data_IF_821775577801
#
_entry.id   IF_821775577801
#
_cell.length_a   1.000
_cell.length_b   1.000
_cell.length_c   1.000
_cell.angle_alpha   90.00
_cell.angle_beta   90.00
_cell.angle_gamma   90.00
#
_symmetry.space_group_name_H-M   'P 1'
#
loop_
_entity.id
_entity.type
_entity.pdbx_description
1 polymer ?
#
# COMPACT_ATOMS: atom_id res chain seq x y z
N UNK A 1 -26.18 34.26 10.67
CA UNK A 1 -25.02 33.89 11.73
C UNK A 1 -24.19 32.39 11.17
N UNK A 2 -22.94 32.45 10.43
CA UNK A 2 -22.69 31.13 10.11
C UNK A 2 -21.98 30.22 11.04
N UNK A 3 -22.25 29.10 11.69
CA UNK A 3 -21.73 28.44 12.36
C UNK A 3 -20.61 27.93 11.58
N UNK A 4 -19.66 28.43 11.81
CA UNK A 4 -18.25 27.83 11.04
C UNK A 4 -18.23 26.34 11.81
N UNK A 5 -18.07 25.25 11.28
CA UNK A 5 -17.41 24.08 11.06
C UNK A 5 -16.31 23.78 12.57
N UNK A 6 -16.91 22.61 13.42
CA UNK A 6 -15.07 22.54 14.37
C UNK A 6 -14.33 22.26 12.99
N UNK A 7 -13.13 22.37 12.64
CA UNK A 7 -12.08 21.81 12.22
C UNK A 7 -11.17 20.49 12.81
N UNK A 8 -11.29 19.64 12.12
CA UNK A 8 -10.63 18.07 13.22
C UNK A 8 -9.29 18.65 13.46
N UNK A 9 -9.38 18.06 14.97
CA UNK A 9 -8.28 18.30 15.85
C UNK A 9 -7.74 16.92 16.14
N UNK A 10 -6.16 16.71 15.98
CA UNK A 10 -5.88 16.12 16.35
C UNK A 10 -6.06 15.81 17.74
N UNK A 11 -6.02 14.57 18.55
CA UNK A 11 -6.43 14.30 20.18
C UNK A 11 -5.12 13.53 20.88
N UNK A 12 -4.70 12.72 19.66
CA UNK A 12 -3.40 11.81 20.01
C UNK A 12 -2.62 10.96 19.13
N UNK A 13 -1.95 9.66 19.51
CA UNK A 13 -1.03 8.79 18.53
C UNK A 13 -1.01 7.80 18.84
N UNK A 14 -1.75 6.89 18.47
CA UNK A 14 -1.47 5.23 18.66
C UNK A 14 -0.68 4.39 16.75
N UNK A 15 -0.60 3.22 17.28
CA UNK A 15 0.42 2.55 16.11
C UNK A 15 -1.00 2.38 15.04
N UNK A 16 -2.04 2.32 15.17
CA UNK A 16 -2.66 2.65 14.19
C UNK A 16 -3.36 4.20 13.65
N UNK A 17 -2.85 5.36 13.84
CA UNK A 17 -3.04 6.41 13.54
C UNK A 17 -3.27 7.61 14.50
N UNK A 18 -3.74 8.48 13.85
CA UNK A 18 -4.21 9.98 14.72
C UNK A 18 -5.46 9.92 14.61
N UNK A 19 -5.76 10.14 16.00
CA UNK A 19 -7.14 10.34 16.45
C UNK A 19 -7.16 11.60 16.37
N UNK A 20 -8.67 11.84 15.51
CA UNK A 20 -8.82 13.07 15.24
C UNK A 20 -10.37 12.99 16.10
N UNK A 21 -10.67 14.68 16.45
CA UNK A 21 -12.25 14.94 17.14
C UNK A 21 -12.67 15.38 15.52
N UNK A 22 -13.76 14.74 15.51
CA UNK A 22 -14.80 15.20 14.07
C UNK A 22 -16.25 15.33 14.85
N UNK A 23 -17.06 16.35 14.14
CA UNK A 23 -18.62 16.34 14.12
C UNK A 23 -19.26 14.94 14.02
N UNK A 24 -20.05 14.40 14.78
CA UNK A 24 -20.76 13.10 14.18
C UNK A 24 -21.41 13.92 13.02
N UNK A 25 -22.02 12.78 12.42
CA UNK A 25 -22.65 12.64 11.00
C UNK A 25 -23.55 11.53 11.07
N UNK A 26 -24.02 10.59 12.46
CA UNK A 26 -24.54 9.57 12.89
C UNK A 26 -23.42 7.91 11.86
N UNK A 27 -21.83 8.82 11.69
CA UNK A 27 -21.30 7.45 11.65
C UNK A 27 -20.77 7.24 12.62
N UNK A 28 -20.36 5.64 13.21
CA UNK A 28 -19.95 5.00 13.81
C UNK A 28 -18.81 5.61 14.78
N UNK A 29 -18.33 5.51 16.33
CA UNK A 29 -16.98 6.42 16.78
C UNK A 29 -17.01 6.10 18.27
N UNK A 30 -15.91 6.29 18.47
CA UNK A 30 -16.16 6.94 20.25
C UNK A 30 -16.29 7.67 20.33
N UNK A 31 -17.33 8.51 21.49
CA UNK A 31 -17.58 9.81 22.09
C UNK A 31 -16.43 10.61 22.80
N UNK A 32 -15.66 11.56 22.11
CA UNK A 32 -14.84 12.56 22.83
C UNK A 32 -15.54 13.30 23.88
N UNK A 33 -16.00 13.10 25.18
CA UNK A 33 -17.40 13.56 25.82
C UNK A 33 -16.36 15.14 26.40
N UNK A 34 -15.25 14.63 26.35
CA UNK A 34 -14.34 16.17 26.76
C UNK A 34 -15.00 17.36 25.65
N UNK A 35 -14.36 16.57 24.51
CA UNK A 35 -14.95 17.91 22.99
C UNK A 35 -16.09 18.05 22.43
N UNK A 36 -17.16 17.35 23.18
CA UNK A 36 -18.63 17.07 23.08
C UNK A 36 -18.88 18.94 23.79
N UNK A 37 -18.41 18.35 25.37
CA UNK A 37 -18.84 19.19 25.98
C UNK A 37 -18.61 20.50 25.68
N UNK A 38 -16.68 21.03 25.67
CA UNK A 38 -16.36 21.93 25.05
C UNK A 38 -17.46 22.46 23.53
N UNK A 39 -17.71 21.71 23.05
CA UNK A 39 -18.92 22.33 21.43
C UNK A 39 -19.82 22.80 21.99
N UNK A 40 -20.62 22.00 23.13
CA UNK A 40 -21.46 22.49 23.43
C UNK A 40 -22.19 23.93 24.51
N UNK A 41 -20.79 24.52 25.41
CA UNK A 41 -20.30 25.01 25.58
C UNK A 41 -19.91 26.58 24.95
N UNK A 42 -19.72 26.01 23.79
CA UNK A 42 -18.93 26.95 23.05
C UNK A 42 -20.62 27.37 21.98
N UNK A 43 -21.58 26.32 21.53
CA UNK A 43 -22.48 26.54 21.07
C UNK A 43 -23.90 27.22 22.04
N UNK A 44 -23.72 27.38 23.07
CA UNK A 44 -24.48 28.32 24.04
C UNK A 44 -25.05 29.50 22.98
N UNK A 45 -25.06 30.11 22.34
CA UNK A 45 -25.71 31.32 21.05
C UNK A 45 -26.74 30.20 20.34
N UNK A 46 -26.87 28.98 20.11
CA UNK A 46 -28.01 28.26 19.61
C UNK A 46 -28.15 27.62 18.54
N UNK A 47 -27.19 26.92 18.24
CA UNK A 47 -26.70 25.63 17.09
C UNK A 47 -27.26 24.54 18.18
N UNK A 48 -27.72 23.34 17.05
CA UNK A 48 -28.04 21.58 17.49
C UNK A 48 -26.88 21.40 18.53
N UNK A 49 -26.82 20.70 19.30
CA UNK A 49 -25.71 19.66 20.29
C UNK A 49 -24.87 19.06 19.67
N UNK A 50 -23.88 19.60 18.83
CA UNK A 50 -22.62 18.67 18.41
C UNK A 50 -22.13 17.84 18.97
N UNK A 51 -22.38 16.27 18.48
CA UNK A 51 -21.49 15.64 19.18
C UNK A 51 -20.04 15.45 18.43
N UNK A 52 -19.44 15.21 19.66
CA UNK A 52 -17.91 15.05 18.55
C UNK A 52 -17.23 13.77 19.05
N UNK A 53 -16.77 12.80 18.09
CA UNK A 53 -16.49 11.62 17.57
C UNK A 53 -14.65 11.56 17.62
N UNK A 54 -13.88 10.43 18.16
CA UNK A 54 -12.78 9.90 17.84
C UNK A 54 -13.04 9.00 16.84
N UNK A 55 -12.60 9.47 15.81
CA UNK A 55 -12.44 8.70 14.56
C UNK A 55 -10.95 8.63 14.40
N UNK A 56 -10.44 7.39 14.24
CA UNK A 56 -9.19 6.68 13.99
C UNK A 56 -8.91 7.33 12.56
N UNK A 57 -7.95 7.83 11.61
CA UNK A 57 -7.97 8.13 10.59
C UNK A 57 -6.83 7.07 10.50
N UNK A 58 -7.57 6.31 10.09
CA UNK A 58 -6.73 4.99 9.30
C UNK A 58 -5.67 5.83 8.87
N UNK A 59 -4.03 5.18 9.27
CA UNK A 59 -3.02 5.96 7.65
C UNK A 59 -3.19 5.39 6.90
N UNK A 60 -3.95 5.67 6.11
CA UNK A 60 -4.01 5.60 4.49
C UNK A 60 -2.62 5.56 3.86
N UNK A 61 -2.01 4.93 3.97
CA UNK A 61 -0.42 4.30 2.85
C UNK A 61 -1.09 4.13 1.93
N UNK A 62 -0.03 4.94 1.29
CA UNK A 62 -0.09 5.02 -0.36
C UNK A 62 0.60 3.72 -0.51
N UNK A 63 0.33 2.19 -1.18
CA UNK A 63 1.68 1.24 -1.15
C UNK A 63 1.47 0.61 -2.66
N UNK A 64 2.27 0.95 -3.50
CA UNK A 64 2.37 0.38 -5.09
C UNK A 64 2.63 -0.83 -4.60
N UNK A 65 1.94 -2.20 -4.93
CA UNK A 65 2.65 -3.67 -5.21
C UNK A 65 3.09 -3.98 -6.70
N UNK A 66 4.09 -3.59 -6.81
CA UNK A 66 4.90 -4.30 -7.94
C UNK A 66 4.86 -5.71 -7.84
N UNK A 67 4.41 -6.79 -8.91
CA UNK A 67 4.35 -8.13 -8.81
C UNK A 67 5.23 -8.71 -10.09
N UNK A 68 5.61 -9.74 -9.38
CA UNK A 68 6.89 -9.76 -11.24
C UNK A 68 6.14 -10.88 -11.54
N UNK A 69 5.86 -11.44 -12.69
CA UNK A 69 4.95 -12.00 -13.67
C UNK A 69 5.73 -12.66 -14.79
N UNK A 70 7.33 -12.65 -14.77
CA UNK A 70 8.34 -13.04 -15.42
C UNK A 70 8.12 -14.65 -15.26
N UNK A 71 8.15 -14.85 -16.92
CA UNK A 71 8.38 -16.98 -17.10
C UNK A 71 7.15 -17.41 -16.35
N UNK A 72 6.03 -16.61 -16.29
CA UNK A 72 4.45 -17.16 -15.90
C UNK A 72 4.24 -18.15 -17.57
N UNK A 73 4.73 -19.12 -17.85
CA UNK A 73 4.65 -20.41 -18.62
C UNK A 73 3.72 -21.10 -17.95
N UNK A 74 2.59 -21.86 -17.88
CA UNK A 74 1.35 -22.65 -17.66
C UNK A 74 1.14 -22.54 -16.39
N UNK A 75 -0.27 -22.66 -16.52
CA UNK A 75 -1.34 -22.54 -15.34
C UNK A 75 -1.30 -22.49 -13.97
N UNK A 76 0.13 -23.25 -12.89
CA UNK A 76 0.06 -23.25 -11.52
C UNK A 76 1.03 -22.29 -11.54
N UNK A 77 1.51 -21.56 -12.18
CA UNK A 77 2.60 -20.36 -11.90
C UNK A 77 1.54 -18.96 -11.84
N UNK A 78 1.18 -18.79 -12.57
CA UNK A 78 -0.40 -17.93 -12.52
C UNK A 78 -1.18 -17.61 -11.26
N UNK A 79 -1.63 -18.97 -10.77
CA UNK A 79 -2.75 -19.15 -10.19
C UNK A 79 -2.24 -18.44 -8.47
N UNK A 80 -0.36 -19.16 -8.34
CA UNK A 80 0.17 -18.40 -7.01
C UNK A 80 0.60 -17.37 -7.30
N UNK A 81 0.88 -16.20 -8.43
CA UNK A 81 0.53 -15.51 -8.23
C UNK A 81 -0.46 -14.27 -8.34
N UNK A 82 -1.52 -14.79 -8.40
CA UNK A 82 -3.09 -14.78 -8.48
C UNK A 82 -3.15 -14.42 -6.52
N UNK A 83 -2.89 -15.77 -5.68
CA UNK A 83 -2.92 -15.78 -4.52
C UNK A 83 -1.97 -14.96 -4.02
N UNK A 84 -0.82 -14.68 -4.40
CA UNK A 84 0.13 -13.81 -3.56
C UNK A 84 -0.32 -12.28 -3.52
N UNK A 85 -0.80 -11.94 -4.41
CA UNK A 85 -1.87 -10.93 -5.11
C UNK A 85 -2.82 -10.46 -3.98
N UNK A 86 -3.91 -11.24 -4.26
CA UNK A 86 -4.90 -11.68 -3.27
C UNK A 86 -4.51 -11.48 -2.16
N UNK A 87 -3.49 -12.17 -1.59
CA UNK A 87 -3.28 -12.31 -0.07
C UNK A 87 -2.74 -10.65 0.16
N UNK A 88 -1.88 -10.36 -0.65
CA UNK A 88 -1.64 -9.07 -0.43
C UNK A 88 -2.27 -7.81 -0.31
N UNK A 89 -3.44 -7.88 -1.67
CA UNK A 89 -4.11 -6.76 -1.57
C UNK A 89 -5.19 -6.75 -0.49
N UNK A 90 -6.00 -8.48 0.34
CA UNK A 90 -6.28 -8.10 1.09
C UNK A 90 -6.02 -8.55 2.30
N UNK A 91 -4.88 -8.23 2.74
CA UNK A 91 -3.68 -7.50 3.68
C UNK A 91 -3.86 -6.03 3.98
N UNK A 92 -4.01 -5.65 2.65
CA UNK A 92 -4.08 -4.06 2.68
C UNK A 92 -4.90 -3.70 2.53
N UNK A 93 -6.49 -4.12 3.02
CA UNK A 93 -7.66 -3.71 2.25
C UNK A 93 -7.81 -1.86 2.91
N UNK A 94 -7.85 -2.08 3.96
CA UNK A 94 -7.33 -0.28 4.70
C UNK A 94 -6.42 0.86 4.13
N UNK A 95 -5.62 0.18 3.24
CA UNK A 95 -4.80 1.00 2.67
C UNK A 95 -4.96 1.62 0.78
N UNK A 96 -4.71 2.96 0.78
CA UNK A 96 -5.00 3.18 -0.91
C UNK A 96 -3.95 2.05 -1.40
N UNK A 97 -4.05 1.43 -1.80
CA UNK A 97 -3.05 0.54 -2.77
C UNK A 97 -3.88 0.49 -4.00
N UNK A 98 -2.36 0.13 -4.90
CA UNK A 98 -2.69 0.11 -6.77
C UNK A 98 -1.69 -1.02 -6.74
N UNK A 99 -1.34 -1.87 -7.67
CA UNK A 99 -1.24 -2.84 -8.49
C UNK A 99 -0.36 -2.67 -9.82
N UNK A 100 0.96 -3.27 -9.82
CA UNK A 100 1.47 -3.63 -11.15
C UNK A 100 1.97 -4.65 -11.25
N UNK A 101 1.91 -5.33 -12.27
CA UNK A 101 2.32 -6.44 -12.79
C UNK A 101 3.47 -6.57 -13.99
N UNK A 102 4.91 -6.90 -13.57
CA UNK A 102 5.91 -6.67 -14.56
C UNK A 102 6.72 -8.10 -15.10
N UNK A 103 7.32 -7.83 -16.49
CA UNK A 103 8.70 -8.64 -16.96
C UNK A 103 9.44 -7.97 -17.54
N UNK A 104 9.25 -8.09 -18.71
CA UNK A 104 10.09 -7.07 -19.87
C UNK A 104 9.81 -5.60 -19.56
N UNK A 105 8.03 -5.39 -19.65
CA UNK A 105 7.33 -4.43 -19.75
C UNK A 105 6.50 -4.42 -18.26
N UNK A 106 5.66 -3.50 -18.32
CA UNK A 106 4.79 -3.38 -16.93
C UNK A 106 3.18 -2.94 -17.51
N UNK A 107 2.37 -3.65 -16.76
CA UNK A 107 0.97 -3.24 -16.67
C UNK A 107 0.77 -2.93 -15.27
N UNK A 108 -0.31 -1.76 -15.48
CA UNK A 108 -0.99 -1.33 -14.40
C UNK A 108 -1.95 -2.17 -14.26
N UNK A 109 -2.30 -3.04 -13.39
CA UNK A 109 -3.59 -3.97 -13.02
C UNK A 109 -4.88 -3.42 -12.05
N UNK A 110 -3.80 -2.38 -11.24
CA UNK A 110 -5.52 -1.24 -10.59
C UNK A 110 -4.27 0.11 -10.04
N UNK A 111 -5.34 1.00 -10.28
CA UNK A 111 -5.02 2.38 -10.35
C UNK A 111 -5.15 2.66 -8.51
N UNK A 112 -4.08 3.20 -7.81
CA UNK A 112 -3.91 3.25 -7.03
C UNK A 112 -4.88 4.21 -5.99
N UNK A 113 -5.55 3.25 -5.38
CA UNK A 113 -6.80 3.56 -4.70
C UNK A 113 -8.14 2.76 -5.15
N UNK A 114 -7.73 1.99 -5.92
CA UNK A 114 -9.02 1.75 -6.63
C UNK A 114 -9.64 0.31 -5.95
N UNK A 115 -10.96 0.52 -5.98
CA UNK A 115 -11.88 -0.61 -5.55
C UNK A 115 -12.13 -1.37 -6.32
N UNK A 116 -10.72 -2.84 -6.39
CA UNK A 116 -11.05 -3.84 -7.03
C UNK A 116 -11.26 -4.67 -6.61
N UNK A 117 -11.93 -5.60 -6.83
CA UNK A 117 -12.24 -7.22 -6.07
C UNK A 117 -11.05 -8.32 -6.63
N UNK A 118 -10.85 -9.40 -5.92
CA UNK A 118 -9.87 -10.16 -5.71
C UNK A 118 -10.24 -11.28 -7.56
N UNK A 119 -11.35 -11.25 -7.75
CA UNK A 119 -11.53 -11.94 -9.16
C UNK A 119 -10.81 -10.96 -10.45
N UNK A 120 -11.42 -9.40 -10.52
CA UNK A 120 -11.33 -8.34 -11.24
C UNK A 120 -9.25 -8.51 -11.35
N UNK A 121 -9.09 -8.30 -10.33
CA UNK A 121 -7.30 -8.52 -10.04
C UNK A 121 -6.84 -9.94 -11.10
N UNK A 122 -7.68 -11.19 -10.45
CA UNK A 122 -7.15 -12.37 -11.44
C UNK A 122 -7.53 -12.25 -12.69
N UNK A 123 -8.66 -11.75 -13.34
CA UNK A 123 -9.01 -11.57 -14.45
C UNK A 123 -8.19 -10.42 -15.06
N UNK A 124 -7.41 -9.79 -14.83
CA UNK A 124 -6.55 -8.38 -15.03
C UNK A 124 -5.04 -8.72 -15.43
N UNK A 125 -4.62 -9.70 -14.60
CA UNK A 125 -3.68 -10.96 -14.11
C UNK A 125 -3.28 -11.63 -15.30
N UNK A 126 -4.79 -12.26 -15.57
CA UNK A 126 -4.78 -13.75 -16.62
C UNK A 126 -4.78 -13.14 -18.14
N UNK A 127 -4.77 -11.50 -18.31
CA UNK A 127 -4.82 -10.77 -19.87
C UNK A 127 -3.41 -10.56 -20.35
N UNK A 128 -2.64 -10.79 -19.15
CA UNK A 128 -0.74 -10.48 -19.41
C UNK A 128 -0.23 -11.35 -20.25
N UNK A 129 0.50 -11.11 -21.47
CA UNK A 129 1.49 -12.23 -22.13
C UNK A 129 2.50 -12.53 -21.25
N UNK A 130 2.37 -14.18 -21.24
CA UNK A 130 3.78 -14.85 -21.05
C UNK A 130 4.60 -14.19 -21.86
N UNK A 131 5.71 -13.64 -21.01
CA UNK A 131 7.31 -13.28 -21.48
C UNK A 131 7.80 -13.38 -20.62
N UNK A 132 9.60 -14.17 -20.79
CA UNK A 132 10.54 -14.76 -20.12
C UNK A 132 11.39 -13.69 -19.45
N UNK A 133 11.10 -12.54 -19.80
CA UNK A 133 12.43 -11.48 -19.36
C UNK A 133 12.08 -10.73 -18.26
N UNK A 134 12.90 -9.96 -17.34
CA UNK A 134 12.86 -9.26 -15.90
C UNK A 134 13.33 -7.51 -16.06
N UNK A 135 12.56 -7.16 -16.39
CA UNK A 135 12.51 -5.65 -15.80
C UNK A 135 12.28 -5.05 -14.82
N UNK A 136 13.06 -4.64 -14.01
CA UNK A 136 12.93 -4.46 -12.41
C UNK A 136 13.11 -2.98 -12.62
N UNK A 137 13.25 -2.12 -13.00
CA UNK A 137 13.75 -0.61 -13.21
C UNK A 137 11.91 -0.44 -13.74
N UNK A 138 11.67 -0.81 -14.40
CA UNK A 138 10.42 -0.13 -15.76
C UNK A 138 8.76 -0.50 -14.08
N UNK A 139 8.71 -0.99 -13.56
CA UNK A 139 7.82 -1.09 -12.66
C UNK A 139 7.87 0.15 -11.86
N UNK A 140 9.00 0.21 -11.24
CA UNK A 140 9.70 1.08 -10.02
C UNK A 140 9.31 2.37 -10.55
N UNK A 141 9.76 2.76 -11.63
CA UNK A 141 9.34 4.11 -12.65
C UNK A 141 8.01 4.10 -12.77
N UNK A 142 7.22 3.32 -12.87
CA UNK A 142 5.44 3.75 -12.96
C UNK A 142 5.34 3.89 -11.25
N UNK A 143 5.62 3.18 -10.79
CA UNK A 143 5.22 3.15 -9.17
C UNK A 143 5.88 4.57 -8.54
N UNK A 144 6.99 5.35 -8.79
CA UNK A 144 7.40 6.51 -8.41
C UNK A 144 6.69 7.83 -9.09
N UNK A 145 5.76 7.30 -10.23
CA UNK A 145 4.58 8.38 -10.95
C UNK A 145 3.34 8.15 -10.48
N UNK A 146 3.29 6.50 -9.75
CA UNK A 146 1.29 6.52 -8.80
C UNK A 146 1.70 6.86 -7.57
N UNK A 147 3.03 7.45 -7.04
CA UNK A 147 3.12 7.97 -5.82
C UNK A 147 3.49 9.53 -6.18
N UNK A 148 3.64 9.94 -7.15
CA UNK A 148 3.84 11.39 -7.00
C UNK A 148 2.75 12.31 -5.94
N UNK A 149 3.33 13.08 -5.68
CA UNK A 149 2.86 14.36 -4.19
C UNK A 149 1.50 13.99 -4.34
N UNK A 150 0.76 13.48 -3.73
CA UNK A 150 -0.79 13.56 -3.53
C UNK A 150 -0.55 14.75 -1.79
N UNK A 151 0.21 14.43 -0.97
CA UNK A 151 0.19 14.86 0.58
C UNK A 151 1.60 14.43 1.01
N UNK A 152 2.84 15.11 1.37
CA UNK A 152 4.06 15.07 1.95
C UNK A 152 3.86 14.01 3.34
N UNK A 153 3.30 13.83 3.77
CA UNK A 153 2.89 13.12 5.31
C UNK A 153 1.93 11.72 5.02
N UNK A 154 1.66 11.68 3.83
CA UNK A 154 1.39 10.31 3.21
C UNK A 154 2.37 9.18 3.05
N UNK A 155 2.30 8.10 4.44
CA UNK A 155 3.42 6.96 4.17
C UNK A 155 3.01 6.19 2.68
N UNK A 156 4.78 6.84 1.74
CA UNK A 156 4.24 6.11 0.80
C UNK A 156 5.34 4.84 0.38
N UNK A 157 4.65 3.62 0.21
CA UNK A 157 5.46 2.56 -0.27
C UNK A 157 5.24 1.77 -1.80
N UNK A 158 7.02 1.15 -1.81
CA UNK A 158 6.45 0.03 -2.86
C UNK A 158 6.90 -0.64 -2.56
N UNK A 159 6.28 -2.06 -2.51
CA UNK A 159 6.00 -3.39 -2.36
C UNK A 159 6.64 -4.31 -3.30
N UNK A 160 7.83 -4.52 -3.56
CA UNK A 160 8.46 -5.41 -4.77
C UNK A 160 8.28 -7.08 -4.65
N UNK A 161 7.19 -7.50 -5.39
CA UNK A 161 7.40 -9.25 -4.92
C UNK A 161 7.77 -9.72 -6.40
N UNK A 162 8.93 -10.43 -6.00
CA UNK A 162 10.31 -10.81 -7.46
C UNK A 162 11.04 -11.88 -6.88
N UNK A 163 11.64 -12.77 -7.96
CA UNK A 163 12.45 -13.00 -7.77
C UNK A 163 13.83 -12.58 -7.74
N UNK A 164 14.02 -11.37 -8.35
CA UNK A 164 15.08 -10.81 -8.58
C UNK A 164 15.62 -10.62 -9.15
N UNK A 165 15.48 -12.06 -10.14
CA UNK A 165 16.64 -12.32 -11.57
C UNK A 165 16.49 -11.33 -12.49
N UNK A 166 16.89 -10.06 -12.94
CA UNK A 166 16.86 -9.15 -13.48
C UNK A 166 17.91 -9.50 -14.43
N UNK A 167 16.88 -9.71 -15.83
CA UNK A 167 18.06 -9.47 -17.02
C UNK A 167 17.85 -8.88 -17.92
N UNK A 168 16.74 -8.02 -18.12
CA UNK A 168 16.14 -6.76 -18.75
C UNK A 168 16.29 -5.30 -18.33
N UNK A 169 16.35 -4.15 -19.10
CA UNK A 169 16.70 -3.12 -18.72
C UNK A 169 18.05 -2.40 -18.12
N UNK A 170 17.61 -1.17 -17.75
CA UNK A 170 18.67 -0.74 -16.96
C UNK A 170 18.86 -1.18 -15.50
N UNK A 171 20.00 -0.68 -14.59
CA UNK A 171 19.88 -1.03 -13.07
C UNK A 171 18.54 -0.64 -12.58
N UNK A 172 18.03 -1.19 -11.76
CA UNK A 172 16.96 -0.61 -11.06
C UNK A 172 17.56 0.00 -9.50
N UNK A 173 18.69 -0.13 -9.16
CA UNK A 173 19.07 0.58 -7.87
C UNK A 173 19.31 2.00 -8.00
N UNK A 174 19.58 2.91 -8.97
CA UNK A 174 19.10 4.07 -8.94
C UNK A 174 17.70 4.40 -8.87
N UNK A 175 16.81 3.91 -9.25
CA UNK A 175 15.40 4.40 -9.33
C UNK A 175 14.69 3.69 -8.19
N UNK A 176 15.48 2.36 -6.90
CA UNK A 176 14.84 2.05 -5.90
C UNK A 176 15.17 3.46 -4.83
N UNK A 177 16.78 4.08 -4.92
CA UNK A 177 16.82 4.85 -4.01
C UNK A 177 15.92 6.75 -4.10
N UNK A 178 15.32 7.02 -5.06
CA UNK A 178 14.50 7.82 -5.81
C UNK A 178 13.10 7.75 -5.13
N UNK A 179 12.37 6.32 -4.77
CA UNK A 179 11.07 6.19 -3.98
C UNK A 179 11.34 6.51 -2.47
N UNK A 180 10.18 6.92 -1.95
CA UNK A 180 10.27 7.09 -0.42
C UNK A 180 10.58 6.44 0.25
N UNK A 181 10.16 4.65 -0.39
CA UNK A 181 10.22 3.16 0.64
C UNK A 181 10.25 2.11 -0.44
N UNK A 182 11.09 1.35 -0.66
CA UNK A 182 10.98 -0.06 -1.29
C UNK A 182 11.24 -1.13 -0.44
N UNK A 183 10.09 -1.84 0.10
CA UNK A 183 10.12 -3.05 0.74
C UNK A 183 10.17 -4.35 -0.07
N UNK A 184 11.37 -5.94 -0.24
CA UNK A 184 11.32 -6.41 -1.34
C UNK A 184 10.54 -7.43 -0.51
N UNK A 185 9.81 -8.27 -1.22
CA UNK A 185 9.16 -9.42 -0.87
C UNK A 185 9.90 -10.58 -1.63
N UNK A 186 11.13 -11.09 -1.23
CA UNK A 186 11.77 -12.06 -2.57
C UNK A 186 11.65 -13.45 -2.72
N UNK A 187 10.84 -13.68 -3.49
CA UNK A 187 10.53 -14.89 -3.90
C UNK A 187 11.70 -16.16 -4.11
N UNK A 188 11.55 -16.45 -2.68
CA UNK A 188 12.81 -17.95 -2.77
C UNK A 188 12.37 -19.42 -2.92
N UNK A 189 11.19 -19.39 -4.07
CA UNK A 189 10.52 -20.93 -4.32
C UNK A 189 11.50 -21.48 -5.26
N UNK A 190 12.21 -20.52 -5.89
CA UNK A 190 12.95 -21.40 -6.95
C UNK A 190 14.62 -20.40 -6.79
N UNK A 191 15.24 -20.51 -8.21
CA UNK A 191 16.41 -19.43 -8.48
C UNK A 191 16.06 -17.96 -7.63
N UNK A 192 16.82 -17.27 -7.18
CA UNK A 192 16.80 -15.79 -6.69
C UNK A 192 18.17 -15.15 -6.66
N UNK A 193 18.02 -13.80 -7.17
CA UNK A 193 18.88 -13.07 -6.56
C UNK A 193 18.83 -12.14 -4.59
N UNK A 194 19.35 -12.71 -4.29
CA UNK A 194 19.33 -12.36 -3.02
C UNK A 194 19.94 -10.84 -3.05
N UNK A 195 21.61 -11.10 -3.36
CA UNK A 195 22.20 -9.44 -3.49
C UNK A 195 21.66 -8.71 -4.13
N UNK A 196 20.99 -8.18 -5.39
CA UNK A 196 20.18 -7.34 -5.91
C UNK A 196 18.70 -7.26 -5.20
N UNK A 197 17.96 -8.03 -4.53
CA UNK A 197 17.11 -7.91 -3.32
C UNK A 197 17.35 -6.73 -2.43
N UNK A 198 18.61 -7.22 -1.79
CA UNK A 198 18.91 -6.70 -0.16
C UNK A 198 19.19 -4.95 -0.88
N UNK A 199 20.05 -5.54 -2.02
CA UNK A 199 20.51 -3.69 -2.48
C UNK A 199 19.53 -2.56 -2.53
N UNK A 200 18.38 -3.19 -3.44
CA UNK A 200 17.02 -2.51 -3.53
C UNK A 200 16.16 -2.15 -2.47
N UNK A 201 16.06 -3.06 -1.69
CA UNK A 201 15.40 -2.56 0.05
C UNK A 201 16.14 -1.77 0.59
N UNK A 202 17.93 -1.99 0.87
CA UNK A 202 18.74 -0.76 1.38
C UNK A 202 18.73 1.13 0.76
N UNK A 203 19.24 0.79 -0.77
CA UNK A 203 18.65 1.95 -1.60
C UNK A 203 17.61 2.61 -0.97
N UNK A 204 16.30 1.75 -1.28
CA UNK A 204 14.94 2.35 -1.00
C UNK A 204 14.49 2.17 0.43
N UNK A 205 15.27 2.57 1.49
CA UNK A 205 15.20 2.30 2.50
C UNK A 205 14.08 1.53 3.42
N UNK A 206 13.66 0.48 3.19
CA UNK A 206 12.86 -1.01 3.50
C UNK A 206 13.62 -1.99 3.96
N UNK A 207 12.96 -3.10 4.01
CA UNK A 207 12.85 -4.56 4.07
C UNK A 207 12.92 -5.54 3.02
N UNK A 208 14.01 -6.51 2.91
CA UNK A 208 14.20 -7.28 2.14
C UNK A 208 13.79 -8.96 2.91
N UNK A 209 12.74 -9.21 2.42
CA UNK A 209 12.23 -10.34 3.68
C UNK A 209 11.41 -11.50 2.49
N UNK A 210 12.15 -12.94 2.75
CA UNK A 210 11.77 -13.92 1.94
C UNK A 210 10.32 -14.51 2.10
N UNK A 211 9.96 -14.82 1.07
CA UNK A 211 8.44 -15.37 0.74
C UNK A 211 8.77 -16.72 -0.09
N UNK A 212 8.20 -18.08 0.24
CA UNK A 212 8.04 -18.96 -0.24
C UNK A 212 6.80 -19.30 -1.15
N UNK A 213 5.44 -18.87 -0.35
CA UNK A 213 4.90 -19.32 -0.26
C UNK A 213 3.84 -18.06 0.12
N UNK A 214 2.24 -17.71 -0.89
CA UNK A 214 1.16 -16.73 -0.53
C UNK A 214 1.08 -16.98 0.81
N UNK A 215 1.02 -17.63 2.10
CA UNK A 215 1.02 -18.27 3.50
C UNK A 215 2.23 -16.94 4.39
N UNK A 216 3.20 -16.59 3.46
CA UNK A 216 4.18 -16.16 4.24
C UNK A 216 4.16 -14.68 4.52
N UNK A 217 3.39 -14.06 3.34
CA UNK A 217 2.97 -13.03 3.21
C UNK A 217 2.43 -12.33 4.75
N UNK A 218 1.22 -12.72 4.94
CA UNK A 218 0.63 -11.69 5.99
C UNK A 218 1.85 -11.59 6.97
N UNK A 219 2.43 -12.32 7.40
CA UNK A 219 4.03 -12.45 8.20
C UNK A 219 4.93 -11.18 7.81
N UNK A 220 5.16 -11.37 6.47
CA UNK A 220 6.05 -10.32 6.32
C UNK A 220 5.78 -8.87 5.92
N UNK A 221 4.42 -8.56 5.83
CA UNK A 221 3.57 -7.37 6.06
C UNK A 221 3.44 -7.20 7.78
N UNK A 222 2.88 -8.25 8.14
CA UNK A 222 3.20 -7.27 9.55
C UNK A 222 4.59 -7.05 10.57
N UNK A 223 5.60 -7.34 9.57
CA UNK A 223 7.31 -6.97 9.87
C UNK A 223 7.51 -6.02 9.28
N UNK A 224 6.95 -5.32 8.16
CA UNK A 224 6.90 -4.51 7.29
C UNK A 224 6.30 -2.96 7.72
N UNK A 225 5.12 -3.47 8.52
CA UNK A 225 4.09 -2.55 8.72
C UNK A 225 3.70 -2.06 10.28
N UNK A 226 4.51 -3.16 10.94
CA UNK A 226 4.55 -3.51 12.38
C UNK A 226 4.95 -2.79 13.70
N UNK A 227 5.30 -0.98 12.65
CA UNK A 227 5.46 0.37 13.71
C UNK A 227 4.69 0.66 13.95
#
# INVERSE_FOLDING_TARGET
MTVRPLAARPTGRSPGGAWHAVPSRGEPGEIDIEATVEAWIASAAGGPPEVVIRQQRARRRAVVLAADVSGSSRGPRLLSIGASVGALTASLRDEAVGVLAFWSDAATICELGEQAGPDAIIDRLARIPARGLTNVAFPLEIAAGMLAPRDEREDRRVLLLSDCVHNAGPDPRPIAARLPRVDVLLDVSGECDRELAQELAREGRGLCLPVRTPRDIPRALSRIFGD
#
